data_IF_655477154777
#
_entry.id   IF_655477154777
#
_cell.length_a   1.000
_cell.length_b   1.000
_cell.length_c   1.000
_cell.angle_alpha   90.00
_cell.angle_beta   90.00
_cell.angle_gamma   90.00
#
_symmetry.space_group_name_H-M   'P 1'
#
loop_
_entity.id
_entity.type
_entity.pdbx_description
1 polymer ?
#
# COMPACT_ATOMS: atom_id res chain seq x y z
N UNK A 1 24.30 6.23 -14.62
CA UNK A 1 22.85 6.12 -15.06
C UNK A 1 22.42 5.30 -14.54
N UNK A 2 22.42 4.23 -13.81
CA UNK A 2 21.44 3.34 -13.09
C UNK A 2 20.58 3.61 -11.74
N UNK A 3 21.40 4.83 -11.19
CA UNK A 3 20.66 5.26 -9.83
C UNK A 3 19.00 6.23 -10.22
N UNK A 4 18.63 6.98 -11.95
CA UNK A 4 18.27 7.65 -11.75
C UNK A 4 16.74 6.74 -12.10
N UNK A 5 16.79 5.52 -12.85
CA UNK A 5 15.49 4.69 -13.28
C UNK A 5 14.89 3.91 -11.61
N UNK A 6 15.80 4.09 -10.72
CA UNK A 6 15.47 3.64 -9.42
C UNK A 6 14.92 4.20 -8.64
N UNK A 7 15.51 5.70 -8.46
CA UNK A 7 14.55 6.52 -7.96
C UNK A 7 13.47 6.58 -8.46
N UNK A 8 12.97 6.53 -9.67
CA UNK A 8 11.58 7.07 -10.57
C UNK A 8 10.68 5.72 -10.07
N UNK A 9 11.09 4.47 -9.58
CA UNK A 9 10.45 3.43 -9.15
C UNK A 9 9.96 3.45 -7.81
N UNK A 10 11.35 3.77 -6.79
CA UNK A 10 10.38 4.24 -5.63
C UNK A 10 9.46 5.10 -5.07
N UNK A 11 9.71 6.50 -5.73
CA UNK A 11 8.47 7.16 -6.11
C UNK A 11 7.21 6.96 -6.42
N UNK A 12 6.85 6.16 -7.87
CA UNK A 12 5.88 5.57 -8.29
C UNK A 12 5.32 4.47 -7.39
N UNK A 13 5.93 3.88 -6.43
CA UNK A 13 5.56 2.82 -5.97
C UNK A 13 5.05 3.39 -4.59
N UNK A 14 5.77 4.71 -4.28
CA UNK A 14 5.02 4.86 -3.05
C UNK A 14 4.00 6.22 -2.89
N UNK A 15 3.64 6.67 -4.42
CA UNK A 15 2.33 6.55 -4.79
C UNK A 15 1.45 5.92 -4.64
N UNK A 16 1.73 4.78 -5.08
CA UNK A 16 0.24 3.46 -5.16
C UNK A 16 0.42 3.19 -3.85
N UNK A 17 1.48 3.11 -2.66
CA UNK A 17 0.79 2.91 -1.19
C UNK A 17 0.75 4.11 -0.55
N UNK A 18 0.49 5.20 -1.04
CA UNK A 18 -0.55 6.67 -0.51
C UNK A 18 -2.11 6.62 -0.88
N UNK A 19 -2.03 5.91 -2.30
CA UNK A 19 -3.40 5.59 -2.97
C UNK A 19 -4.14 4.64 -1.94
N UNK A 20 -3.31 3.31 -1.84
CA UNK A 20 -3.75 2.52 -1.05
C UNK A 20 -3.87 2.25 0.91
N UNK A 21 -3.20 3.61 1.41
CA UNK A 21 -3.28 3.92 2.45
C UNK A 21 -4.59 5.04 2.43
N UNK A 22 -5.07 5.73 1.67
CA UNK A 22 -5.92 6.51 2.02
C UNK A 22 -7.11 6.01 1.42
N UNK A 23 -7.45 4.66 0.65
CA UNK A 23 -8.44 3.56 0.82
C UNK A 23 -8.48 2.13 1.23
N UNK A 24 -7.89 2.17 2.47
CA UNK A 24 -7.94 1.18 3.13
C UNK A 24 -9.49 0.56 3.57
N UNK A 25 -10.33 1.56 3.46
CA UNK A 25 -11.63 1.01 3.81
C UNK A 25 -12.38 0.60 2.52
N UNK A 26 -12.24 0.92 1.22
CA UNK A 26 -12.14 0.68 0.12
C UNK A 26 -12.39 -0.57 -0.33
N UNK A 27 -13.20 -1.30 -1.45
CA UNK A 27 -12.54 -2.46 -2.16
C UNK A 27 -11.76 -1.84 -3.60
N UNK A 28 -10.68 -1.90 -3.33
CA UNK A 28 -9.82 -1.67 -4.39
C UNK A 28 -9.35 -2.51 -4.94
N UNK A 29 -9.00 -2.42 -6.38
CA UNK A 29 -8.63 -3.47 -7.51
C UNK A 29 -7.13 -3.24 -7.27
N UNK A 30 -6.42 -4.05 -7.42
CA UNK A 30 -4.76 -3.85 -8.04
C UNK A 30 -4.20 -3.08 -9.26
N UNK A 31 -5.59 -3.12 -10.25
CA UNK A 31 -5.21 -2.20 -11.58
C UNK A 31 -5.45 -0.59 -11.04
N UNK A 32 -6.25 -0.40 -10.25
CA UNK A 32 -5.97 0.92 -9.66
C UNK A 32 -4.96 1.66 -9.29
N UNK A 33 -4.12 0.60 -8.37
CA UNK A 33 -3.42 0.91 -7.19
C UNK A 33 -1.79 0.99 -8.24
N UNK A 34 -2.16 0.15 -9.50
CA UNK A 34 -0.60 0.03 -10.02
C UNK A 34 -0.79 1.24 -11.50
N UNK A 35 -1.96 2.28 -11.50
CA UNK A 35 -2.54 3.39 -12.27
C UNK A 35 -1.47 4.45 -11.68
N UNK A 36 -1.74 4.24 -10.15
CA UNK A 36 -1.04 5.35 -9.49
C UNK A 36 0.23 5.38 -10.23
N UNK A 37 0.89 4.02 -9.75
CA UNK A 37 2.16 4.09 -10.25
C UNK A 37 2.35 4.01 -11.74
N UNK A 38 1.81 4.36 -12.56
CA UNK A 38 1.72 4.40 -13.67
C UNK A 38 2.34 3.32 -14.30
N UNK A 39 2.31 1.94 -14.04
CA UNK A 39 2.90 0.78 -14.49
C UNK A 39 1.43 -0.31 -14.79
N UNK A 40 2.15 -1.11 -15.32
CA UNK A 40 0.99 -2.07 -15.83
C UNK A 40 0.60 -3.24 -14.24
N UNK A 41 -0.47 -3.66 -14.07
CA UNK A 41 -0.33 -4.42 -13.46
C UNK A 41 0.14 -6.13 -13.25
N UNK A 42 0.81 -6.52 -14.31
CA UNK A 42 1.87 -7.76 -14.37
C UNK A 42 3.10 -6.81 -13.96
N UNK A 43 3.96 -5.64 -14.48
CA UNK A 43 4.74 -5.36 -13.91
C UNK A 43 5.22 -4.74 -12.59
N UNK A 44 3.52 -4.24 -12.01
CA UNK A 44 3.60 -3.51 -10.46
C UNK A 44 3.62 -4.87 -9.59
N UNK A 45 3.24 -5.91 -9.78
CA UNK A 45 3.16 -7.02 -8.91
C UNK A 45 4.91 -7.08 -8.36
N UNK A 46 5.57 -7.36 -9.81
CA UNK A 46 7.35 -7.44 -9.52
C UNK A 46 7.87 -6.27 -8.89
N UNK A 47 7.75 -5.42 -9.33
CA UNK A 47 8.00 -4.19 -8.86
C UNK A 47 7.56 -3.87 -7.64
N UNK A 48 6.78 -3.66 -7.27
CA UNK A 48 5.94 -3.89 -5.55
C UNK A 48 6.66 -4.66 -4.86
N UNK A 49 6.87 -6.03 -4.98
CA UNK A 49 7.43 -7.23 -4.31
C UNK A 49 9.01 -6.57 -4.22
N UNK A 50 9.84 -6.46 -5.23
CA UNK A 50 11.15 -6.10 -4.96
C UNK A 50 11.52 -4.80 -4.50
N UNK A 51 10.27 -3.92 -3.99
CA UNK A 51 10.53 -2.29 -2.93
C UNK A 51 10.34 -2.94 -1.75
N UNK A 52 8.78 -3.51 -2.12
CA UNK A 52 8.18 -3.87 -0.08
C UNK A 52 9.01 -4.76 0.77
N UNK A 53 8.85 -5.88 -0.45
CA UNK A 53 8.79 -7.27 0.37
C UNK A 53 7.99 -7.99 0.54
N UNK A 54 6.68 -7.07 0.17
CA UNK A 54 5.39 -8.17 0.15
C UNK A 54 4.54 -8.11 -1.14
N UNK A 55 3.92 -8.81 -1.14
CA UNK A 55 3.05 -8.68 -2.15
C UNK A 55 1.56 -7.47 -1.74
N UNK A 56 1.74 -7.02 -2.84
CA UNK A 56 0.36 -5.53 -2.93
C UNK A 56 -0.70 -5.86 -2.39
N UNK A 57 -1.38 -7.19 -2.39
CA UNK A 57 -2.48 -7.73 -1.29
C UNK A 57 -2.50 -7.95 -0.42
N UNK A 58 -1.40 -8.72 0.66
CA UNK A 58 -0.65 -8.94 1.77
C UNK A 58 -0.77 -7.64 1.81
N UNK A 59 0.39 -6.68 1.59
CA UNK A 59 0.53 -5.40 2.02
C UNK A 59 -1.21 -5.05 2.78
N UNK A 60 -1.91 -4.73 1.56
CA UNK A 60 -3.10 -4.18 2.05
C UNK A 60 -3.70 -4.80 3.02
N UNK A 61 -4.10 -6.09 3.07
CA UNK A 61 -4.52 -6.76 4.31
C UNK A 61 -3.92 -6.91 5.60
N UNK A 62 -2.34 -6.73 5.80
CA UNK A 62 -1.82 -6.26 7.01
C UNK A 62 -2.11 -4.53 7.24
N UNK A 63 -2.10 -4.02 6.75
CA UNK A 63 -2.21 -2.46 6.71
C UNK A 63 -4.09 -2.60 6.89
N UNK A 64 -4.59 -3.11 6.76
CA UNK A 64 -6.09 -2.88 7.04
C UNK A 64 -6.35 -3.74 8.69
N UNK A 65 -5.88 -4.55 8.99
CA UNK A 65 -5.59 -5.62 9.90
C UNK A 65 -5.02 -4.45 11.21
N UNK A 66 -3.66 -3.65 10.67
CA UNK A 66 -3.14 -2.79 11.55
C UNK A 66 -3.90 -1.89 12.54
N UNK A 67 -4.39 -1.39 11.10
CA UNK A 67 -5.84 -0.11 11.60
C UNK A 67 -7.08 -0.54 12.42
N UNK A 68 -7.33 -1.85 12.25
CA UNK A 68 -8.55 -2.41 12.90
C UNK A 68 -7.97 -2.68 14.37
N UNK A 69 -6.67 -3.26 14.24
CA UNK A 69 -6.36 -3.14 15.86
C UNK A 69 -6.26 -2.03 16.59
N UNK A 70 -6.16 -0.93 16.07
CA UNK A 70 -5.41 0.26 16.62
C UNK A 70 -6.89 1.00 16.77
N UNK A 71 -8.24 1.11 16.13
CA UNK A 71 -9.08 1.64 16.32
C UNK A 71 -9.94 0.78 17.58
N UNK A 72 -9.80 -0.11 17.53
CA UNK A 72 -9.89 -1.26 18.80
C UNK A 72 -9.32 -1.02 20.10
N UNK A 73 -8.04 -0.81 20.16
CA UNK A 73 -7.45 -0.42 21.28
C UNK A 73 -7.81 1.05 21.77
N UNK A 74 -8.09 2.19 20.86
CA UNK A 74 -8.65 3.59 21.06
C UNK A 74 -9.99 3.65 21.15
N UNK A 75 -10.75 2.55 20.72
CA UNK A 75 -12.69 2.32 21.57
C UNK A 75 -12.24 2.01 23.33
N UNK A 76 -11.46 1.08 23.16
CA UNK A 76 -11.23 0.97 24.92
C UNK A 76 -10.65 1.67 25.88
N UNK A 77 -10.15 2.39 25.14
CA UNK A 77 -9.26 3.37 26.18
C UNK A 77 -10.42 4.94 26.03
N UNK A 78 -11.30 5.04 25.46
CA UNK A 78 -12.44 5.82 25.73
C UNK A 78 -13.69 5.39 26.49
N UNK A 79 -13.23 4.02 26.71
CA UNK A 79 -14.61 3.62 27.64
C UNK A 79 -14.64 3.24 28.69
N UNK A 80 -12.69 3.60 29.17
CA UNK A 80 -12.70 3.59 30.22
C UNK A 80 -12.06 4.89 31.18
N UNK A 81 -12.77 5.49 30.53
CA UNK A 81 -12.70 7.21 30.82
C UNK A 81 -14.17 7.68 31.08
#
# INVERSE_FOLDING_TARGET
MIEGIAVNYYERIQKSIDFMEDNLENDIKVEAIAKEAFISASSFYRIFFSITGYQAKEYLINRRISRASKDLKEEQSKVME
#
